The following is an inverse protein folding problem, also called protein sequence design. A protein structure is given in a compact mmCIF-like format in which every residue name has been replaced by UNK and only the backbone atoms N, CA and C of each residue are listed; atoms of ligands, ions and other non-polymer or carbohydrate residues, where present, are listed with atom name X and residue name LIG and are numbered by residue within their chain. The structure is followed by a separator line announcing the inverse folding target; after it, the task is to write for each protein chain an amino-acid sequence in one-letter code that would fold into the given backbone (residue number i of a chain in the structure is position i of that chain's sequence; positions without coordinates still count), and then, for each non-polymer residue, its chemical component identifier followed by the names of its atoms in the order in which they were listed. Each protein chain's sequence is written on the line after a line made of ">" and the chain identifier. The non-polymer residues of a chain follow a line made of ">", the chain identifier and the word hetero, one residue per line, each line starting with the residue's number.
data_IF_655078830062
#
_entry.id   IF_655078830062
#
_cell.length_a   1.000
_cell.length_b   1.000
_cell.length_c   1.000
_cell.angle_alpha   90.00
_cell.angle_beta   90.00
_cell.angle_gamma   90.00
#
_symmetry.space_group_name_H-M   'P 1'
#
loop_
_entity.id
_entity.type
_entity.pdbx_description
1 polymer ?
#
# COMPACT_ATOMS: atom_id res chain seq x y z
N UNK A 1 34.68 -18.59 53.71
CA UNK A 1 34.54 -17.55 52.81
C UNK A 1 34.94 -18.24 50.95
N UNK A 2 35.40 -19.08 51.35
CA UNK A 2 35.58 -19.37 49.63
C UNK A 2 34.40 -20.31 48.87
N UNK A 3 33.41 -20.66 49.64
CA UNK A 3 32.05 -21.51 49.58
C UNK A 3 30.72 -20.65 49.46
N UNK A 4 30.88 -19.64 49.94
CA UNK A 4 30.18 -18.32 49.30
C UNK A 4 30.35 -17.66 48.06
N UNK A 5 31.58 -17.13 48.05
CA UNK A 5 32.14 -16.69 46.65
C UNK A 5 31.29 -17.98 44.97
N UNK A 6 31.56 -19.04 45.83
CA UNK A 6 31.07 -20.15 44.84
C UNK A 6 29.35 -20.23 44.75
N UNK A 7 29.02 -20.12 45.49
CA UNK A 7 27.36 -20.20 45.43
C UNK A 7 27.13 -18.64 44.82
N UNK A 8 27.76 -17.58 45.12
CA UNK A 8 27.14 -16.22 44.25
C UNK A 8 27.12 -16.45 43.11
N UNK A 9 28.45 -17.25 42.23
CA UNK A 9 28.70 -17.54 41.03
C UNK A 9 27.76 -18.19 40.79
N UNK A 10 27.44 -19.55 41.01
CA UNK A 10 26.46 -20.43 40.71
C UNK A 10 25.02 -19.47 40.26
N UNK A 11 24.68 -19.22 41.46
CA UNK A 11 23.34 -17.88 41.28
C UNK A 11 23.63 -17.26 40.41
N UNK A 12 24.78 -16.12 39.94
CA UNK A 12 24.62 -15.72 38.72
C UNK A 12 24.58 -16.33 37.60
N UNK A 13 24.90 -17.13 37.67
CA UNK A 13 25.31 -18.60 36.05
C UNK A 13 23.80 -18.74 35.87
N UNK A 14 22.88 -18.92 36.77
CA UNK A 14 21.38 -19.32 36.93
C UNK A 14 20.69 -18.71 36.24
N UNK A 15 20.91 -17.39 36.80
CA UNK A 15 20.22 -16.26 36.44
C UNK A 15 20.28 -16.01 34.68
N UNK A 16 21.35 -15.74 34.21
CA UNK A 16 22.14 -15.67 33.04
C UNK A 16 21.42 -16.61 31.96
N UNK A 17 21.60 -17.97 32.28
CA UNK A 17 20.88 -19.09 31.79
C UNK A 17 19.22 -18.76 31.62
N UNK A 18 18.30 -18.38 33.18
CA UNK A 18 17.18 -18.24 32.88
C UNK A 18 16.74 -16.97 31.88
N UNK A 19 17.87 -16.07 31.89
CA UNK A 19 17.24 -14.66 31.17
C UNK A 19 17.37 -14.98 29.34
N UNK A 20 18.34 -15.89 29.41
CA UNK A 20 18.87 -16.08 28.13
C UNK A 20 17.54 -17.28 27.15
N UNK A 21 16.76 -18.14 28.23
CA UNK A 21 15.98 -18.93 28.14
C UNK A 21 14.80 -18.09 27.99
N UNK A 22 14.77 -17.24 28.71
CA UNK A 22 12.98 -16.41 28.33
C UNK A 22 13.22 -15.80 27.59
N UNK A 23 14.49 -14.98 26.90
CA UNK A 23 14.36 -14.12 25.48
C UNK A 23 14.11 -14.86 24.42
N UNK A 24 14.80 -16.16 24.60
CA UNK A 24 14.82 -16.79 22.91
C UNK A 24 13.03 -17.52 22.42
N UNK A 25 12.81 -17.57 24.29
CA UNK A 25 11.14 -17.80 24.44
C UNK A 25 10.33 -16.75 23.57
N UNK A 26 10.11 -15.64 24.13
CA UNK A 26 9.84 -14.28 23.82
C UNK A 26 10.03 -13.96 21.93
N UNK A 27 11.41 -14.62 21.46
CA UNK A 27 11.69 -14.20 19.84
C UNK A 27 10.70 -15.24 19.01
N UNK A 28 10.74 -16.83 19.73
CA UNK A 28 9.82 -17.26 19.14
C UNK A 28 8.53 -17.26 19.30
N UNK A 29 7.90 -16.82 20.33
CA UNK A 29 6.46 -16.37 20.58
C UNK A 29 6.30 -15.21 19.51
N UNK A 30 7.09 -14.30 19.47
CA UNK A 30 7.10 -13.04 18.74
C UNK A 30 7.17 -14.01 17.02
N UNK A 31 6.38 -14.43 16.62
CA UNK A 31 5.90 -14.55 15.19
C UNK A 31 5.66 -12.97 14.02
N UNK A 32 6.64 -13.01 13.77
CA UNK A 32 6.98 -11.97 12.37
C UNK A 32 5.34 -11.73 12.29
N UNK A 33 4.96 -10.68 12.22
CA UNK A 33 3.37 -10.36 11.51
C UNK A 33 3.58 -10.88 9.82
N UNK A 34 2.64 -12.15 10.13
CA UNK A 34 2.87 -13.21 8.30
C UNK A 34 3.15 -11.88 6.98
N UNK A 35 3.79 -11.57 6.28
CA UNK A 35 3.95 -10.96 5.05
C UNK A 35 2.15 -10.97 4.81
N UNK A 36 1.61 -10.10 5.38
CA UNK A 36 0.28 -9.87 4.87
C UNK A 36 0.31 -9.99 3.41
N UNK A 37 -0.10 -10.93 2.71
CA UNK A 37 -0.66 -11.22 1.65
C UNK A 37 -0.45 -10.12 0.35
N UNK A 38 0.29 -9.65 0.16
CA UNK A 38 -0.44 -8.38 -0.83
C UNK A 38 -1.63 -8.52 -1.57
N UNK A 39 -2.71 -8.53 -1.32
CA UNK A 39 -3.69 -8.72 -1.90
C UNK A 39 -4.38 -8.02 -3.03
N UNK A 40 -3.39 -8.51 -3.81
CA UNK A 40 -3.75 -7.74 -5.48
C UNK A 40 -4.81 -8.66 -6.00
N UNK A 41 -5.77 -9.72 -5.27
CA UNK A 41 -6.75 -10.13 -5.27
C UNK A 41 -8.29 -10.23 -4.54
N UNK A 42 -8.99 -9.12 -5.42
CA UNK A 42 -9.86 -8.91 -5.37
C UNK A 42 -10.16 -7.35 -5.67
N UNK A 43 -9.61 -6.83 -6.75
CA UNK A 43 -10.41 -6.02 -7.65
C UNK A 43 -11.36 -6.17 -8.12
N UNK A 44 -13.02 -6.05 -7.77
CA UNK A 44 -13.48 -6.46 -8.48
C UNK A 44 -13.81 -6.01 -10.08
N UNK A 45 -14.10 -7.40 -10.75
CA UNK A 45 -14.06 -7.08 -12.47
C UNK A 45 -14.74 -6.20 -12.50
N UNK A 46 -14.12 -4.97 -13.25
CA UNK A 46 -14.18 -3.98 -14.23
C UNK A 46 -16.22 -3.30 -14.17
N UNK A 47 -15.84 -2.60 -13.09
CA UNK A 47 -17.07 -1.70 -12.23
C UNK A 47 -17.40 -0.85 -13.24
N UNK A 48 -18.21 -1.58 -14.44
CA UNK A 48 -18.97 -0.86 -15.34
C UNK A 48 -20.20 -0.38 -14.33
N UNK A 49 -19.87 0.77 -13.24
CA UNK A 49 -21.38 0.76 -12.56
C UNK A 49 -21.69 2.65 -13.24
N UNK A 50 -22.82 2.66 -14.40
CA UNK A 50 -23.67 3.61 -15.37
C UNK A 50 -23.01 3.97 -16.44
N UNK A 51 -24.49 3.46 -17.23
CA UNK A 51 -24.35 3.91 -19.00
C UNK A 51 -23.77 5.44 -18.96
N UNK A 52 -24.82 5.96 -18.25
CA UNK A 52 -24.35 7.34 -18.28
C UNK A 52 -23.22 8.23 -17.48
N UNK A 53 -22.17 7.62 -17.58
CA UNK A 53 -21.24 7.77 -16.43
C UNK A 53 -20.20 8.36 -17.82
N UNK A 54 -19.39 9.82 -17.47
CA UNK A 54 -18.26 9.70 -18.52
C UNK A 54 -17.24 9.54 -18.28
N UNK A 55 -17.07 8.29 -17.06
CA UNK A 55 -15.63 7.55 -16.61
C UNK A 55 -16.16 6.78 -16.03
N UNK A 56 -15.24 5.47 -15.76
CA UNK A 56 -15.05 4.31 -14.66
C UNK A 56 -13.97 4.27 -14.33
N UNK A 57 -14.02 3.65 -13.46
CA UNK A 57 -12.70 3.08 -12.59
C UNK A 57 -12.48 1.85 -13.23
N UNK A 58 -11.54 1.06 -13.98
CA UNK A 58 -11.60 -0.08 -14.21
C UNK A 58 -10.98 -1.06 -13.19
N UNK A 59 -9.51 -0.45 -13.23
CA UNK A 59 -8.45 -0.84 -11.91
C UNK A 59 -7.93 -0.49 -10.56
N UNK A 60 -8.69 -1.00 -9.82
CA UNK A 60 -7.54 -0.15 -8.68
C UNK A 60 -6.40 -1.20 -7.98
N UNK A 61 -5.03 -0.74 -7.28
CA UNK A 61 -4.03 -1.52 -6.70
C UNK A 61 -3.76 -0.42 -5.98
N UNK A 62 -3.46 -1.06 -4.56
CA UNK A 62 -2.58 0.21 -3.30
C UNK A 62 -1.46 -0.90 -2.59
N UNK A 63 -0.28 -0.15 -2.41
CA UNK A 63 0.85 -0.79 -2.13
C UNK A 63 1.47 0.68 -0.84
N UNK A 64 1.92 0.40 0.24
CA UNK A 64 3.02 1.04 1.02
C UNK A 64 2.33 2.67 0.57
N UNK A 65 1.21 3.19 1.39
CA UNK A 65 0.05 4.58 1.05
C UNK A 65 0.52 5.04 -0.08
N UNK A 66 0.62 4.54 -1.20
CA UNK A 66 -0.04 4.94 -2.77
C UNK A 66 -1.34 4.01 -2.99
N UNK A 67 -2.05 4.69 -4.11
CA UNK A 67 -3.26 3.60 -4.74
C UNK A 67 -3.13 4.15 -6.56
N UNK A 68 -3.03 2.98 -6.92
CA UNK A 68 -3.08 3.33 -8.33
C UNK A 68 -4.43 2.85 -8.44
N UNK A 69 -5.45 3.67 -9.36
CA UNK A 69 -6.10 3.37 -10.39
C UNK A 69 -6.11 3.93 -11.98
N UNK A 70 -6.71 3.04 -12.50
CA UNK A 70 -6.94 2.81 -13.94
C UNK A 70 -8.33 3.52 -14.30
N UNK A 71 -8.84 4.66 -14.96
CA UNK A 71 -10.11 5.10 -15.63
C UNK A 71 -9.89 4.81 -17.28
N UNK A 72 -11.16 4.02 -17.51
CA UNK A 72 -11.47 4.64 -18.82
C UNK A 72 -12.32 5.82 -19.20
N UNK A 73 -12.05 6.31 -20.11
CA UNK A 73 -12.67 7.55 -20.63
C UNK A 73 -12.62 8.05 -22.22
N UNK A 74 -14.10 8.75 -22.63
CA UNK A 74 -13.37 9.25 -23.69
C UNK A 74 -13.08 11.04 -23.52
N UNK A 75 -13.27 11.13 -22.25
CA UNK A 75 -13.12 12.55 -22.44
C UNK A 75 -11.32 12.72 -21.64
N UNK A 76 -10.43 12.55 -22.23
CA UNK A 76 -8.90 12.78 -21.92
C UNK A 76 -8.51 14.20 -21.33
N UNK A 77 -9.18 15.24 -22.13
CA UNK A 77 -9.14 16.71 -21.41
C UNK A 77 -9.18 16.91 -20.24
N UNK A 78 -10.35 15.73 -19.47
CA UNK A 78 -11.25 16.03 -17.92
C UNK A 78 -10.38 15.04 -17.28
N UNK A 79 -9.11 14.84 -17.70
CA UNK A 79 -8.14 13.85 -16.49
C UNK A 79 -7.86 14.36 -14.74
N UNK A 80 -7.44 15.75 -15.19
CA UNK A 80 -7.39 16.17 -13.75
C UNK A 80 -8.87 16.67 -12.69
N UNK A 81 -9.94 16.89 -13.62
CA UNK A 81 -11.14 17.03 -12.88
C UNK A 81 -11.47 15.41 -12.12
N UNK A 82 -11.40 14.45 -13.08
CA UNK A 82 -11.53 13.05 -12.86
C UNK A 82 -10.44 12.74 -11.59
N UNK A 83 -9.49 13.26 -11.81
CA UNK A 83 -8.63 13.01 -10.78
C UNK A 83 -8.79 13.70 -9.26
N UNK A 84 -9.26 14.49 -9.41
CA UNK A 84 -9.62 15.40 -8.37
C UNK A 84 -11.19 14.75 -7.58
N UNK A 85 -11.86 14.11 -8.53
CA UNK A 85 -13.37 13.32 -7.57
C UNK A 85 -12.82 12.09 -6.92
N UNK A 86 -11.70 11.57 -7.72
CA UNK A 86 -10.98 10.38 -7.81
C UNK A 86 -10.35 10.58 -6.28
N UNK A 87 -9.41 11.03 -5.98
CA UNK A 87 -8.53 11.50 -4.38
C UNK A 87 -9.32 12.36 -3.70
N UNK A 88 -10.36 13.25 -3.65
CA UNK A 88 -10.97 13.88 -2.65
C UNK A 88 -11.30 12.91 -1.69
N UNK A 89 -11.82 11.97 -1.67
CA UNK A 89 -12.96 11.06 -0.62
C UNK A 89 -11.16 10.19 -0.24
N UNK A 90 -9.89 9.78 -0.83
CA UNK A 90 -8.77 9.43 -0.40
C UNK A 90 -7.85 10.07 0.06
N UNK A 91 -7.59 10.93 0.01
CA UNK A 91 -6.43 11.74 0.59
C UNK A 91 -5.88 11.86 1.84
N UNK A 92 -7.11 11.76 3.02
CA UNK A 92 -6.34 11.31 4.19
C UNK A 92 -5.71 10.37 4.38
N UNK A 93 -5.85 8.81 3.17
CA UNK A 93 -5.93 7.59 3.63
C UNK A 93 -3.84 7.22 2.69
N UNK A 94 -3.91 7.90 1.66
CA UNK A 94 -2.97 7.86 0.68
C UNK A 94 -1.81 8.79 1.19
N UNK A 95 -0.22 8.34 0.32
CA UNK A 95 0.71 9.45 0.41
C UNK A 95 0.62 10.35 -0.98
N UNK A 96 0.55 9.25 -2.13
CA UNK A 96 0.24 9.45 -3.34
C UNK A 96 -0.89 8.50 -3.96
N UNK A 97 -1.34 9.57 -4.80
CA UNK A 97 -1.91 8.47 -6.23
C UNK A 97 -2.06 8.80 -7.47
N UNK A 98 -1.55 7.38 -8.20
CA UNK A 98 -1.57 7.81 -9.40
C UNK A 98 -2.78 7.01 -10.36
N UNK A 99 -3.38 7.60 -11.32
CA UNK A 99 -4.47 7.68 -12.11
C UNK A 99 -3.37 7.85 -13.50
N UNK A 100 -3.92 6.61 -14.28
CA UNK A 100 -3.79 6.39 -15.35
C UNK A 100 -5.42 5.93 -16.19
N UNK A 101 -5.22 7.04 -17.40
CA UNK A 101 -6.14 7.28 -18.41
C UNK A 101 -6.32 6.44 -19.44
N UNK A 102 -6.92 6.01 -19.92
CA UNK A 102 -6.96 4.61 -21.20
C UNK A 102 -8.70 5.13 -21.68
N UNK A 103 -8.27 5.38 -23.39
CA UNK A 103 -9.56 5.36 -23.77
C UNK A 103 -10.54 4.06 -24.04
N UNK A 104 -11.65 3.30 -23.96
CA UNK A 104 -12.90 2.67 -23.84
C UNK A 104 -12.41 1.43 -24.75
N UNK A 105 -12.43 0.08 -23.85
CA UNK A 105 -11.74 -0.93 -25.09
C UNK A 105 -10.12 -1.28 -25.52
N UNK A 106 -9.22 0.04 -25.07
CA UNK A 106 -7.96 -0.13 -25.06
C UNK A 106 -6.94 -0.53 -23.64
N UNK A 107 -7.30 -1.94 -23.13
CA UNK A 107 -6.62 -2.28 -21.85
C UNK A 107 -4.73 -2.58 -22.16
N UNK A 108 -4.97 -2.58 -23.30
CA UNK A 108 -3.06 -3.24 -23.15
C UNK A 108 -2.28 -2.01 -24.20
N UNK A 109 -2.47 -0.42 -24.20
CA UNK A 109 -1.98 -0.08 -25.11
C UNK A 109 -1.25 0.97 -23.60
N UNK A 110 -0.08 1.82 -23.46
CA UNK A 110 0.90 2.70 -23.21
C UNK A 110 -0.83 4.04 -22.64
N UNK A 111 -0.82 3.90 -21.45
CA UNK A 111 -1.97 5.01 -21.22
C UNK A 111 -1.89 6.62 -22.01
N UNK A 112 -2.75 7.08 -22.65
CA UNK A 112 -2.57 8.42 -23.38
C UNK A 112 -1.87 9.53 -22.00
N UNK A 113 -2.91 8.97 -21.02
CA UNK A 113 -2.44 10.42 -19.95
C UNK A 113 -2.73 9.80 -18.35
N UNK A 114 -1.74 10.12 -17.53
CA UNK A 114 -1.66 9.85 -16.49
C UNK A 114 -1.66 10.94 -15.33
N UNK A 115 -2.80 11.03 -14.29
CA UNK A 115 -2.66 12.30 -13.15
C UNK A 115 -1.72 11.28 -12.12
N UNK A 116 -0.63 12.21 -11.76
CA UNK A 116 -0.46 12.03 -10.12
C UNK A 116 -0.35 12.98 -9.15
N UNK A 117 -1.19 12.42 -8.10
CA UNK A 117 -1.49 13.26 -6.93
C UNK A 117 -0.41 13.10 -6.03
N UNK A 118 -0.45 14.32 -5.22
CA UNK A 118 0.40 13.94 -3.93
C UNK A 118 0.15 15.05 -2.74
N UNK A 119 0.25 14.85 -1.29
CA UNK A 119 0.21 16.08 -0.68
C UNK A 119 1.12 17.40 -1.06
N UNK A 120 2.50 17.09 -1.85
CA UNK A 120 3.45 18.20 -2.00
C UNK A 120 2.76 18.81 -2.81
N UNK A 121 2.55 18.30 -4.13
CA UNK A 121 3.04 19.05 -5.31
C UNK A 121 1.01 18.78 -5.43
N UNK A 122 0.48 18.73 -4.85
CA UNK A 122 -1.10 18.47 -5.65
C UNK A 122 -1.43 17.41 -7.34
N UNK A 123 -2.09 18.18 -8.07
CA UNK A 123 -2.30 17.42 -9.26
C UNK A 123 -1.12 17.51 -10.72
N UNK A 124 -0.58 16.54 -10.55
CA UNK A 124 0.65 16.69 -11.87
C UNK A 124 -0.04 15.99 -12.75
N UNK A 125 -0.43 16.34 -14.42
CA UNK A 125 -0.41 15.76 -15.41
C UNK A 125 0.44 15.69 -16.38
N UNK A 126 0.89 14.25 -16.62
CA UNK A 126 1.48 13.54 -17.55
C UNK A 126 1.03 13.15 -19.06
N UNK A 127 1.32 13.99 -20.29
CA UNK A 127 0.85 13.21 -21.29
C UNK A 127 2.02 12.68 -22.07
N UNK A 128 1.18 11.03 -22.70
CA UNK A 128 2.57 10.63 -23.54
C UNK A 128 2.10 10.42 -25.09
N UNK A 129 2.55 10.88 -25.76
CA UNK A 129 2.54 10.91 -27.17
C UNK A 129 2.70 9.79 -28.09
#
# INVERSE_FOLDING_TARGET
>A
MAKLFLAIVWLAAASVVGAMVATVYELKRSRPPAPQPISIERTPARQNHNPWARWSLTEHRSAHNMLVAHVETVHLDEAVAIAQQITGPVKTRYEEVLIYFHRPGRPDTLPPRRVQWTLKSGYVETVYE
#
